data_IF_442044075720
#
_entry.id   IF_442044075720
#
_cell.length_a   1.000
_cell.length_b   1.000
_cell.length_c   1.000
_cell.angle_alpha   90.00
_cell.angle_beta   90.00
_cell.angle_gamma   90.00
#
_symmetry.space_group_name_H-M   'P 1'
#
loop_
_entity.id
_entity.type
_entity.pdbx_description
1 polymer ?
#
# COMPACT_ATOMS: atom_id res chain seq x y z
N UNK A 1 17.72 -17.82 -31.25
CA UNK A 1 16.81 -17.79 -30.20
C UNK A 1 16.77 -19.14 -29.35
N UNK A 2 17.51 -19.48 -28.12
CA UNK A 2 17.67 -20.55 -27.25
C UNK A 2 16.97 -21.01 -26.62
N UNK A 3 16.75 -21.72 -26.15
CA UNK A 3 15.68 -22.62 -25.44
C UNK A 3 15.17 -21.85 -23.87
N UNK A 4 15.92 -21.49 -23.21
CA UNK A 4 15.75 -20.25 -22.38
C UNK A 4 15.05 -18.85 -22.68
N UNK A 5 15.65 -18.44 -24.20
CA UNK A 5 14.84 -17.54 -24.43
C UNK A 5 13.53 -17.34 -25.13
N UNK A 6 13.21 -18.72 -25.43
CA UNK A 6 12.10 -18.84 -26.13
C UNK A 6 11.02 -19.21 -24.69
N UNK A 7 11.65 -19.42 -23.76
CA UNK A 7 10.65 -19.83 -22.34
C UNK A 7 10.21 -18.55 -21.43
N UNK A 8 11.37 -17.54 -22.00
CA UNK A 8 11.14 -16.15 -21.15
C UNK A 8 9.98 -15.25 -22.03
N UNK A 9 10.37 -15.77 -23.33
CA UNK A 9 9.43 -14.90 -24.32
C UNK A 9 8.00 -15.25 -24.32
N UNK A 10 7.75 -16.63 -24.15
CA UNK A 10 6.79 -16.98 -23.85
C UNK A 10 5.66 -16.80 -22.50
N UNK A 11 6.48 -16.63 -21.35
CA UNK A 11 6.47 -16.02 -19.94
C UNK A 11 5.72 -14.76 -20.51
N UNK A 12 6.79 -13.81 -20.68
CA UNK A 12 6.29 -12.36 -21.24
C UNK A 12 4.80 -12.23 -21.96
N UNK A 13 4.46 -13.38 -23.05
CA UNK A 13 3.16 -13.04 -23.96
C UNK A 13 2.36 -13.77 -22.48
N UNK A 14 2.34 -14.66 -22.27
CA UNK A 14 1.47 -15.31 -21.16
C UNK A 14 1.32 -13.86 -20.14
N UNK A 15 1.98 -13.37 -19.28
CA UNK A 15 2.43 -12.21 -18.63
C UNK A 15 0.97 -10.85 -19.42
N UNK A 16 1.25 -10.54 -20.45
CA UNK A 16 0.37 -9.97 -21.45
C UNK A 16 -0.62 -10.42 -21.94
N UNK A 17 -0.85 -11.37 -22.03
CA UNK A 17 -2.35 -12.23 -21.41
C UNK A 17 -3.23 -12.42 -20.44
N UNK A 18 -2.69 -12.19 -19.39
CA UNK A 18 -2.83 -11.97 -18.07
C UNK A 18 -3.39 -10.49 -17.67
N UNK A 19 -2.75 -9.21 -18.27
CA UNK A 19 -2.39 -7.92 -17.96
C UNK A 19 -3.73 -7.41 -18.11
N UNK A 20 -4.71 -6.04 -17.33
CA UNK A 20 -5.49 -5.07 -17.67
C UNK A 20 -5.45 -4.52 -18.81
N UNK A 21 -6.29 -4.29 -19.77
CA UNK A 21 -6.13 -3.07 -20.50
C UNK A 21 -5.86 -2.03 -19.72
N UNK A 22 -6.09 -1.45 -18.24
CA UNK A 22 -5.98 -0.01 -18.33
C UNK A 22 -3.89 0.17 -17.37
N UNK A 23 -3.38 -1.33 -17.74
CA UNK A 23 -2.23 -1.13 -17.46
C UNK A 23 -0.97 -1.76 -18.69
N UNK A 24 -2.07 -1.38 -19.54
CA UNK A 24 -1.13 -1.51 -21.04
C UNK A 24 -1.78 -0.53 -21.83
N UNK A 25 -2.13 0.25 -21.46
CA UNK A 25 -2.49 1.35 -22.32
C UNK A 25 -2.75 2.78 -21.28
N UNK A 26 -1.98 3.90 -21.52
CA UNK A 26 -1.73 4.96 -20.75
C UNK A 26 -3.74 5.54 -21.55
N UNK A 27 -3.82 5.46 -22.32
CA UNK A 27 -5.34 6.25 -22.63
C UNK A 27 -6.90 5.27 -22.09
N UNK A 28 -6.69 3.47 -21.83
CA UNK A 28 -7.57 3.30 -20.87
C UNK A 28 -7.54 3.31 -19.73
N UNK A 29 -6.02 3.66 -18.85
CA UNK A 29 -5.93 4.43 -17.59
C UNK A 29 -6.56 5.79 -17.47
N UNK A 30 -6.41 6.55 -18.00
CA UNK A 30 -6.64 7.84 -17.89
C UNK A 30 -8.78 7.84 -18.38
N UNK A 31 -9.01 6.85 -19.29
CA UNK A 31 -10.46 6.92 -19.29
C UNK A 31 -11.49 6.28 -18.55
N UNK A 32 -10.41 5.11 -17.59
CA UNK A 32 -11.05 5.22 -16.42
C UNK A 32 -10.84 5.53 -15.66
N UNK A 33 -10.10 6.78 -15.30
CA UNK A 33 -9.57 7.65 -13.98
C UNK A 33 -10.70 8.42 -13.88
N UNK A 34 -11.09 9.10 -15.52
CA UNK A 34 -12.07 10.19 -15.42
C UNK A 34 -13.20 9.38 -15.25
N UNK A 35 -13.39 8.27 -15.51
CA UNK A 35 -15.25 7.85 -15.73
C UNK A 35 -15.29 7.64 -14.23
N UNK A 36 -14.07 7.32 -13.25
CA UNK A 36 -14.24 6.85 -11.74
C UNK A 36 -14.47 8.08 -11.24
N UNK A 37 -13.82 9.44 -11.61
CA UNK A 37 -13.92 10.50 -11.25
C UNK A 37 -15.21 11.53 -11.68
N UNK A 38 -16.39 10.76 -12.17
CA UNK A 38 -17.23 11.39 -12.67
C UNK A 38 -18.73 10.39 -11.93
N UNK A 39 -18.21 9.42 -11.33
CA UNK A 39 -19.09 8.53 -11.19
C UNK A 39 -18.94 8.27 -9.52
N UNK A 40 -18.04 8.92 -8.98
CA UNK A 40 -17.48 8.75 -7.35
C UNK A 40 -17.40 10.30 -6.62
N UNK A 41 -17.76 10.11 -5.33
CA UNK A 41 -17.36 11.32 -4.65
C UNK A 41 -15.47 10.99 -4.13
N UNK A 42 -14.99 10.11 -4.62
CA UNK A 42 -13.93 9.84 -4.10
C UNK A 42 -12.85 10.76 -5.82
N UNK A 43 -11.62 11.46 -4.64
CA UNK A 43 -10.44 11.90 -5.38
C UNK A 43 -9.57 10.83 -5.92
N UNK A 44 -10.21 10.32 -6.74
CA UNK A 44 -8.75 9.29 -7.43
C UNK A 44 -7.75 9.04 -7.74
N UNK A 45 -6.93 11.01 -8.55
CA UNK A 45 -5.72 11.36 -8.21
C UNK A 45 -5.21 11.57 -6.93
N UNK A 46 -5.71 11.93 -6.14
CA UNK A 46 -4.90 11.86 -4.80
C UNK A 46 -4.93 10.83 -3.84
N UNK A 47 -6.23 9.59 -4.37
CA UNK A 47 -6.06 8.44 -3.62
C UNK A 47 -4.79 7.41 -4.28
N UNK A 48 -4.36 8.04 -5.64
CA UNK A 48 -3.24 6.99 -6.26
C UNK A 48 -2.43 7.73 -5.91
N UNK A 49 -1.79 9.21 -5.32
CA UNK A 49 -0.53 9.59 -4.73
C UNK A 49 -0.26 9.07 -3.56
N UNK A 50 -1.80 8.66 -2.96
CA UNK A 50 -1.45 8.28 -0.98
C UNK A 50 -1.01 6.64 -1.08
N UNK A 51 -1.85 5.94 -2.37
CA UNK A 51 -1.19 4.50 -2.90
C UNK A 51 0.23 4.33 -2.92
N UNK A 52 0.95 4.90 -3.99
CA UNK A 52 2.39 4.55 -3.97
C UNK A 52 3.15 5.61 -3.16
N UNK A 53 2.71 6.86 -2.17
CA UNK A 53 3.53 7.12 -1.67
C UNK A 53 3.97 6.51 -0.30
N UNK A 54 2.43 6.02 -0.04
CA UNK A 54 2.69 5.05 1.27
C UNK A 54 3.63 3.97 1.00
N UNK A 55 3.76 3.45 0.07
CA UNK A 55 4.33 1.91 -0.68
C UNK A 55 6.10 2.74 -0.31
N UNK A 56 6.10 3.67 -0.85
CA UNK A 56 7.40 4.11 -1.43
C UNK A 56 8.02 4.42 0.33
N UNK A 57 7.33 5.35 0.73
CA UNK A 57 8.10 5.52 2.18
C UNK A 57 8.09 4.44 3.01
N UNK A 58 7.34 3.72 3.26
CA UNK A 58 7.26 2.62 3.87
C UNK A 58 8.26 1.39 3.34
N UNK A 59 8.87 1.32 2.18
CA UNK A 59 10.30 0.95 1.25
C UNK A 59 11.36 1.70 2.13
N UNK A 60 11.49 2.92 2.27
CA UNK A 60 12.56 3.91 2.47
C UNK A 60 12.71 3.65 4.27
N UNK A 61 11.33 3.30 5.18
CA UNK A 61 11.73 3.32 6.24
C UNK A 61 12.27 1.44 6.48
N UNK A 62 11.82 0.71 5.75
CA UNK A 62 12.24 -0.73 5.77
C UNK A 62 13.78 -0.86 5.39
N UNK A 63 14.13 -0.16 4.63
CA UNK A 63 15.54 0.05 3.80
C UNK A 63 16.76 0.67 5.01
N UNK A 64 16.23 1.50 5.93
CA UNK A 64 16.91 2.06 7.10
C UNK A 64 17.54 0.53 8.11
N UNK A 65 16.28 0.01 8.24
CA UNK A 65 16.15 -1.09 9.43
C UNK A 65 17.28 -2.16 8.45
N UNK A 66 16.67 -2.74 7.68
CA UNK A 66 17.41 -3.77 6.72
C UNK A 66 18.96 -3.36 6.61
N UNK A 67 19.20 -2.07 6.74
CA UNK A 67 21.23 -2.05 6.89
C UNK A 67 21.07 -2.11 8.21
N UNK A 68 20.59 -1.25 9.05
CA UNK A 68 20.95 -2.00 10.42
C UNK A 68 21.40 -3.28 10.82
N UNK A 69 20.33 -4.03 10.53
CA UNK A 69 20.07 -5.65 11.29
C UNK A 69 21.17 -6.39 10.19
N UNK A 70 20.80 -6.06 8.81
CA UNK A 70 21.64 -7.18 7.52
C UNK A 70 22.87 -6.49 7.14
N UNK A 71 23.09 -5.50 7.29
CA UNK A 71 24.51 -4.74 6.22
C UNK A 71 25.19 -4.03 7.45
N UNK A 72 25.65 -4.16 8.56
CA UNK A 72 26.30 -3.75 10.07
C UNK A 72 26.23 -2.10 9.76
N UNK A 73 25.41 -1.24 9.25
CA UNK A 73 25.48 0.09 9.88
C UNK A 73 24.74 0.15 11.07
N UNK A 74 25.65 1.24 11.86
CA UNK A 74 25.13 1.46 13.29
C UNK A 74 24.31 1.71 13.48
N UNK A 75 23.36 2.37 14.52
CA UNK A 75 22.10 2.44 14.92
C UNK A 75 22.32 3.33 16.04
N UNK A 76 22.13 4.62 15.79
CA UNK A 76 22.41 5.71 16.46
C UNK A 76 21.18 6.51 16.70
N UNK A 77 21.21 8.14 17.00
CA UNK A 77 20.37 8.72 17.26
C UNK A 77 20.17 9.55 15.74
N UNK A 78 21.17 9.76 14.87
CA UNK A 78 20.87 9.80 13.53
C UNK A 78 19.47 9.25 12.94
N UNK A 79 19.97 7.97 12.97
CA UNK A 79 19.20 7.19 12.06
C UNK A 79 17.69 6.51 12.99
N UNK A 80 18.28 6.83 13.96
CA UNK A 80 16.63 7.31 14.68
C UNK A 80 15.85 8.03 14.47
N UNK A 81 16.63 8.89 14.27
CA UNK A 81 15.58 10.93 13.70
C UNK A 81 15.67 10.20 12.14
N UNK A 82 16.15 9.67 11.68
CA UNK A 82 15.84 9.45 9.97
C UNK A 82 14.53 8.43 10.06
N UNK A 83 14.68 7.38 11.02
CA UNK A 83 13.18 6.41 11.16
C UNK A 83 11.83 7.33 11.60
N UNK A 84 12.11 8.14 12.61
CA UNK A 84 11.42 9.15 12.85
C UNK A 84 10.72 10.04 11.52
N UNK A 85 11.13 10.27 10.74
CA UNK A 85 10.79 11.44 9.34
C UNK A 85 10.27 10.50 8.62
N UNK A 86 10.59 9.07 8.69
CA UNK A 86 9.94 8.34 7.39
C UNK A 86 8.87 8.27 8.12
N UNK A 87 8.57 7.71 8.73
CA UNK A 87 7.44 7.37 9.61
C UNK A 87 6.08 8.87 9.20
N UNK A 88 6.92 9.52 9.46
CA UNK A 88 5.69 11.03 9.50
C UNK A 88 5.51 11.19 8.01
N UNK A 89 6.46 10.95 6.96
CA UNK A 89 6.43 10.53 5.25
C UNK A 89 4.99 10.20 5.33
N UNK A 90 5.06 8.46 5.40
CA UNK A 90 3.99 7.78 5.69
C UNK A 90 2.74 8.03 6.26
N UNK A 91 2.83 8.92 7.00
CA UNK A 91 1.75 9.34 8.03
C UNK A 91 1.58 10.60 6.98
N UNK A 92 1.76 11.24 6.40
CA UNK A 92 1.80 12.47 5.39
C UNK A 92 0.53 11.69 4.18
N UNK A 93 0.99 10.73 3.79
CA UNK A 93 0.89 10.13 2.59
C UNK A 93 -0.63 9.44 3.10
N UNK A 94 -0.61 8.82 3.95
CA UNK A 94 -1.71 8.05 4.55
C UNK A 94 -2.75 9.05 4.93
N UNK A 95 -2.68 11.01 5.35
CA UNK A 95 -3.55 11.54 5.69
C UNK A 95 -4.25 11.73 3.92
N UNK A 96 -3.64 11.95 2.99
CA UNK A 96 -3.98 12.09 1.63
C UNK A 96 -5.28 11.18 1.00
N UNK A 97 -4.90 9.50 1.40
CA UNK A 97 -5.56 8.83 1.69
C UNK A 97 -7.04 8.76 2.19
N UNK A 98 -7.01 9.06 3.66
CA UNK A 98 -8.11 9.78 3.85
C UNK A 98 -9.27 11.29 4.03
N UNK A 99 -8.30 11.78 3.14
CA UNK A 99 -9.07 12.90 2.29
C UNK A 99 -9.47 12.79 1.34
N UNK A 100 -8.80 11.66 0.40
CA UNK A 100 -9.54 11.68 -1.19
C UNK A 100 -10.61 10.82 -0.79
N UNK A 101 -10.86 9.73 -0.07
CA UNK A 101 -12.21 8.85 0.30
C UNK A 101 -13.18 10.20 0.74
N UNK A 102 -13.00 10.91 1.56
CA UNK A 102 -13.18 11.73 1.88
C UNK A 102 -14.07 11.58 3.49
N UNK A 103 -13.07 10.92 4.41
CA UNK A 103 -12.93 10.80 5.35
C UNK A 103 -11.73 11.80 6.29
N UNK A 104 -11.81 11.56 7.76
CA UNK A 104 -11.23 12.37 8.36
C UNK A 104 -10.19 11.43 8.65
N UNK A 105 -9.06 11.92 8.96
CA UNK A 105 -8.36 11.08 10.11
C UNK A 105 -8.78 10.17 11.17
N UNK A 106 -9.44 10.63 11.98
CA UNK A 106 -10.04 11.08 13.11
C UNK A 106 -10.96 9.08 12.90
N UNK A 107 -12.26 9.42 12.07
CA UNK A 107 -12.80 8.86 11.19
C UNK A 107 -12.38 7.18 11.08
N UNK A 108 -11.19 7.26 10.22
CA UNK A 108 -10.38 6.14 10.17
C UNK A 108 -9.93 5.38 11.37
N UNK A 109 -9.16 5.79 11.96
CA UNK A 109 -8.95 5.75 13.17
C UNK A 109 -9.87 4.78 14.12
N UNK A 110 -10.98 5.75 14.45
CA UNK A 110 -11.97 5.02 15.37
C UNK A 110 -12.34 3.57 14.35
N UNK A 111 -12.69 3.79 13.21
CA UNK A 111 -13.09 2.40 12.64
C UNK A 111 -11.94 1.56 12.66
N UNK A 112 -11.20 1.95 12.73
CA UNK A 112 -9.60 0.32 13.41
C UNK A 112 -9.99 0.08 14.46
N UNK A 113 -10.14 0.86 15.29
CA UNK A 113 -10.19 0.53 16.90
C UNK A 113 -11.51 -0.08 17.57
N UNK A 114 -12.48 0.06 16.14
CA UNK A 114 -13.97 -0.48 16.34
C UNK A 114 -13.47 -1.93 15.89
N UNK A 115 -12.64 -2.09 14.93
CA UNK A 115 -12.76 -3.43 14.40
C UNK A 115 -11.70 -4.32 14.59
N UNK A 116 -10.82 -3.75 15.30
CA UNK A 116 -9.89 -4.55 16.29
C UNK A 116 -10.26 -4.73 17.70
N UNK A 117 -11.11 -4.24 18.26
CA UNK A 117 -12.11 -4.59 19.70
C UNK A 117 -12.73 -5.61 19.38
N UNK A 118 -13.98 -5.93 18.04
CA UNK A 118 -14.60 -6.70 17.44
C UNK A 118 -13.62 -7.76 17.70
N UNK A 119 -12.19 -8.10 16.79
CA UNK A 119 -11.95 -9.15 16.42
C UNK A 119 -11.19 -9.66 17.97
N UNK A 120 -10.67 -8.68 18.67
CA UNK A 120 -10.33 -9.33 19.82
C UNK A 120 -10.32 -8.57 21.30
N UNK A 121 -11.45 -8.79 21.54
CA UNK A 121 -12.45 -8.15 22.98
C UNK A 121 -11.48 -8.36 23.94
N UNK A 122 -10.49 -9.66 24.31
CA UNK A 122 -9.80 -9.78 25.61
C UNK A 122 -7.92 -9.83 25.06
N UNK A 123 -7.95 -9.09 24.12
CA UNK A 123 -6.71 -9.00 23.56
C UNK A 123 -6.21 -9.29 22.42
N UNK A 124 -4.91 -9.55 21.84
CA UNK A 124 -4.39 -10.18 20.34
C UNK A 124 -4.16 -11.37 21.12
N UNK A 125 -5.03 -12.40 20.46
CA UNK A 125 -5.05 -14.06 20.14
C UNK A 125 -4.88 -14.47 18.07
N UNK A 126 -3.79 -15.60 18.38
CA UNK A 126 -3.41 -16.13 17.14
C UNK A 126 -4.73 -16.32 16.23
N UNK A 127 -5.47 -17.21 16.92
CA UNK A 127 -6.48 -18.01 16.62
C UNK A 127 -7.42 -17.09 15.43
N UNK A 128 -7.56 -16.15 16.03
CA UNK A 128 -8.56 -14.76 15.68
C UNK A 128 -7.90 -13.98 14.52
N UNK A 129 -6.76 -13.97 14.56
CA UNK A 129 -5.82 -13.45 13.82
C UNK A 129 -6.02 -14.35 12.28
N UNK A 130 -5.51 -15.53 12.30
CA UNK A 130 -5.34 -16.22 11.42
C UNK A 130 -6.43 -16.51 10.99
N UNK A 131 -7.94 -16.61 11.67
CA UNK A 131 -9.56 -17.20 11.78
C UNK A 131 -10.22 -16.33 11.40
N UNK A 132 -9.86 -14.92 10.17
CA UNK A 132 -11.40 -13.81 10.67
C UNK A 132 -12.42 -14.17 10.14
N UNK A 133 -13.80 -13.78 11.17
CA UNK A 133 -14.79 -13.97 10.85
C UNK A 133 -15.62 -13.25 9.07
N UNK A 134 -16.67 -13.30 8.70
CA UNK A 134 -17.23 -13.37 7.89
C UNK A 134 -17.43 -11.68 7.74
N UNK A 135 -16.78 -10.41 7.39
CA UNK A 135 -17.03 -9.41 6.84
C UNK A 135 -15.47 -8.64 7.78
N UNK A 136 -14.91 -9.10 8.42
CA UNK A 136 -13.89 -9.11 9.11
C UNK A 136 -12.54 -8.64 7.79
N UNK A 137 -12.48 -7.84 7.10
CA UNK A 137 -11.62 -7.45 5.69
C UNK A 137 -10.32 -6.65 6.12
#
# INVERSE_FOLDING_TARGET
LTDEQKKFNDYAKFVISTTSKESLSTLSLAEKLLRLGRETDTEWSQLLTASIGMQAESGEFSEVIKKIIFQGKPYNEDERYHLKRELGDVLWYWVQGCTALGYTPQEVMEENIKKLEARYPNGFEVAKSENRQVGDI
#
